data_IF_348127121458
#
_entry.id   IF_348127121458
#
_cell.length_a   1.000
_cell.length_b   1.000
_cell.length_c   1.000
_cell.angle_alpha   90.00
_cell.angle_beta   90.00
_cell.angle_gamma   90.00
#
_symmetry.space_group_name_H-M   'P 1'
#
loop_
_entity.id
_entity.type
_entity.pdbx_description
1 polymer ?
#
# COMPACT_ATOMS: atom_id res chain seq x y z
N UNK A 1 -11.87 -6.13 23.92
CA UNK A 1 -12.76 -5.69 22.43
C UNK A 1 -11.90 -6.56 21.93
N UNK A 2 -12.54 -7.78 21.07
CA UNK A 2 -11.97 -9.03 20.82
C UNK A 2 -11.22 -8.24 19.26
N UNK A 3 -10.48 -8.55 18.99
CA UNK A 3 -9.25 -8.59 17.78
C UNK A 3 -9.29 -9.49 16.76
N UNK A 4 -10.20 -9.03 15.44
CA UNK A 4 -10.84 -10.17 15.21
C UNK A 4 -9.90 -10.64 14.12
N UNK A 5 -9.35 -11.81 14.00
CA UNK A 5 -8.06 -12.08 13.31
C UNK A 5 -7.90 -12.19 11.93
N UNK A 6 -8.85 -11.30 11.34
CA UNK A 6 -8.90 -10.54 9.71
C UNK A 6 -7.69 -9.68 9.84
N UNK A 7 -6.73 -10.24 8.86
CA UNK A 7 -5.62 -8.95 8.15
C UNK A 7 -6.32 -8.36 6.60
N UNK A 8 -6.24 -7.44 7.32
CA UNK A 8 -6.85 -6.16 6.25
C UNK A 8 -5.48 -5.89 5.00
N UNK A 9 -5.89 -5.95 3.70
CA UNK A 9 -5.39 -5.32 2.82
C UNK A 9 -5.71 -4.19 1.95
N UNK A 10 -4.87 -3.32 2.07
CA UNK A 10 -5.57 -2.00 1.26
C UNK A 10 -4.50 -2.27 -0.18
N UNK A 11 -5.14 -1.69 -0.95
CA UNK A 11 -4.22 -1.74 -2.44
C UNK A 11 -5.01 -0.10 -3.11
N UNK A 12 -3.63 0.51 -2.94
CA UNK A 12 -3.36 1.77 -4.29
C UNK A 12 -2.56 1.57 -5.07
N UNK A 13 -2.52 2.89 -6.26
CA UNK A 13 -1.63 3.09 -6.95
C UNK A 13 -0.37 3.21 -6.30
N UNK A 14 -0.74 4.02 -5.48
CA UNK A 14 0.58 5.01 -5.03
C UNK A 14 0.21 5.86 -3.58
N UNK A 15 0.76 6.24 -2.66
CA UNK A 15 0.62 6.82 -1.43
C UNK A 15 1.18 8.80 -1.68
N UNK A 16 0.35 9.18 -2.62
CA UNK A 16 1.22 10.91 -2.39
C UNK A 16 -0.30 11.54 -2.24
N UNK A 17 -0.19 12.82 -2.02
CA UNK A 17 -0.72 14.14 -1.87
C UNK A 17 -2.57 13.52 -2.76
N UNK A 18 -3.13 13.09 -2.48
CA UNK A 18 -4.65 12.92 -2.58
C UNK A 18 -5.60 12.41 -1.70
N UNK A 19 -7.14 12.45 -2.02
CA UNK A 19 -7.69 12.22 -0.74
C UNK A 19 -7.75 10.89 -0.56
N UNK A 20 -7.56 9.99 -1.75
CA UNK A 20 -8.11 8.59 -1.54
C UNK A 20 -6.56 7.83 -0.26
N UNK A 21 -5.91 8.49 -1.18
CA UNK A 21 -4.54 8.50 -0.39
C UNK A 21 -4.57 8.37 1.52
N UNK A 22 -5.26 9.78 1.51
CA UNK A 22 -5.02 10.34 2.84
C UNK A 22 -5.93 9.09 3.71
N UNK A 23 -7.38 9.34 2.94
CA UNK A 23 -8.55 8.24 4.33
C UNK A 23 -7.66 7.20 4.01
N UNK A 24 -6.78 6.29 3.04
CA UNK A 24 -6.13 5.08 3.04
C UNK A 24 -5.25 5.41 4.23
N UNK A 25 -4.52 6.03 4.32
CA UNK A 25 -3.04 6.12 5.51
C UNK A 25 -3.95 5.89 6.91
N UNK A 26 -4.81 7.15 6.81
CA UNK A 26 -5.82 7.52 8.01
C UNK A 26 -6.23 6.01 8.64
N UNK A 27 -6.80 5.15 7.88
CA UNK A 27 -7.75 3.74 8.12
C UNK A 27 -6.55 2.91 8.45
N UNK A 28 -5.19 3.12 7.78
CA UNK A 28 -4.19 1.64 8.18
C UNK A 28 -4.04 2.22 9.48
N UNK A 29 -3.83 3.68 10.02
CA UNK A 29 -3.20 4.08 11.10
C UNK A 29 -3.92 3.38 12.29
N UNK A 30 -5.25 3.61 11.74
CA UNK A 30 -6.16 3.51 13.05
C UNK A 30 -6.23 1.75 13.16
N UNK A 31 -6.17 1.51 12.38
CA UNK A 31 -6.59 0.12 12.56
C UNK A 31 -5.47 -0.72 13.43
N UNK A 32 -4.06 -0.13 12.82
CA UNK A 32 -2.64 -0.66 13.27
C UNK A 32 -3.04 -0.29 14.73
N UNK A 33 -3.31 1.15 15.26
CA UNK A 33 -3.26 1.16 16.72
C UNK A 33 -3.97 0.82 17.64
N UNK A 34 -5.01 0.14 17.18
CA UNK A 34 -6.16 -0.66 17.56
C UNK A 34 -5.40 -2.16 17.56
N UNK A 35 -4.59 -2.67 17.66
CA UNK A 35 -3.70 -3.72 17.69
C UNK A 35 -3.78 -4.61 16.40
N UNK A 36 -4.99 -4.02 14.93
CA UNK A 36 -5.43 -5.08 14.06
C UNK A 36 -4.26 -4.81 13.09
N UNK A 37 -4.33 -6.22 12.41
CA UNK A 37 -3.16 -6.53 11.13
C UNK A 37 -3.49 -5.81 10.12
N UNK A 38 -2.87 -4.68 9.33
CA UNK A 38 -3.03 -4.43 8.19
C UNK A 38 -1.87 -4.07 7.00
N UNK A 39 -1.70 -4.31 5.84
CA UNK A 39 -0.72 -4.04 5.02
C UNK A 39 -1.34 -3.19 3.83
N UNK A 40 -0.81 -2.28 3.70
CA UNK A 40 -0.47 -1.28 2.58
C UNK A 40 -0.14 -2.13 1.18
N UNK A 41 -0.49 -2.59 -0.44
CA UNK A 41 0.03 -2.85 -0.95
C UNK A 41 0.23 -1.88 -1.92
N UNK A 42 0.99 -1.53 -2.45
CA UNK A 42 1.68 -0.14 -3.54
C UNK A 42 1.55 -0.64 -5.22
N UNK A 43 0.87 -0.50 -5.97
CA UNK A 43 1.16 -0.15 -7.57
C UNK A 43 2.74 -0.20 -7.83
N UNK A 44 2.76 1.22 -7.51
CA UNK A 44 4.05 2.48 -7.96
C UNK A 44 4.61 2.46 -7.12
N UNK A 45 5.91 2.73 -6.86
CA UNK A 45 6.96 2.97 -5.75
C UNK A 45 6.85 4.41 -6.42
N UNK A 46 6.54 5.61 -5.23
CA UNK A 46 6.36 6.92 -5.39
C UNK A 46 7.37 7.09 -3.69
N UNK A 47 7.79 8.57 -3.47
CA UNK A 47 7.80 8.94 -2.12
C UNK A 47 6.61 9.03 -1.56
N UNK A 48 6.59 8.40 -0.31
CA UNK A 48 5.54 8.00 0.78
C UNK A 48 5.13 10.02 1.35
N UNK A 49 4.06 10.25 0.84
CA UNK A 49 3.74 11.55 1.52
C UNK A 49 3.04 11.61 2.95
N UNK A 50 2.28 10.49 2.91
CA UNK A 50 1.69 10.48 4.51
C UNK A 50 2.33 9.32 5.59
N UNK A 51 2.79 9.87 7.08
CA UNK A 51 3.42 8.90 7.71
C UNK A 51 2.20 8.05 8.06
N UNK A 52 3.03 6.45 7.67
CA UNK A 52 2.03 5.08 8.58
C UNK A 52 2.85 4.92 10.06
N UNK A 53 1.75 4.38 10.64
CA UNK A 53 1.94 3.59 12.14
C UNK A 53 3.36 3.04 12.17
N UNK A 54 3.79 2.60 12.68
CA UNK A 54 4.89 1.38 12.63
C UNK A 54 4.86 -0.01 12.50
N UNK A 55 3.55 0.08 12.92
CA UNK A 55 2.55 -1.51 12.47
C UNK A 55 1.89 -2.00 11.38
N UNK A 56 2.28 -0.77 10.97
CA UNK A 56 1.62 -0.76 9.20
C UNK A 56 2.33 -1.28 8.21
N UNK A 57 2.01 -2.74 7.88
CA UNK A 57 3.09 -3.42 6.90
C UNK A 57 2.97 -3.18 5.49
N UNK A 58 4.08 -2.36 4.83
CA UNK A 58 3.98 -1.57 3.36
C UNK A 58 4.83 -2.40 2.46
N UNK A 59 4.16 -2.80 1.51
CA UNK A 59 4.41 -3.58 0.18
C UNK A 59 4.78 -2.50 -0.89
N UNK A 60 5.61 -2.32 -1.59
CA UNK A 60 5.72 -1.48 -2.42
C UNK A 60 7.36 -2.20 -3.64
N UNK A 61 6.64 -1.75 -4.93
CA UNK A 61 7.85 -2.35 -5.96
C UNK A 61 9.25 -1.94 -6.13
N UNK A 62 10.17 -2.53 -6.30
CA UNK A 62 11.31 -2.22 -6.74
C UNK A 62 11.32 -0.76 -7.39
N UNK A 63 10.64 0.16 -8.09
CA UNK A 63 11.27 1.20 -8.69
C UNK A 63 11.45 1.07 -10.17
N UNK A 64 11.02 -0.09 -10.85
CA UNK A 64 11.81 0.07 -12.26
C UNK A 64 10.17 0.88 -13.05
N UNK A 65 9.04 1.12 -12.47
CA UNK A 65 8.30 2.04 -13.72
C UNK A 65 9.09 3.72 -13.81
N UNK A 66 9.77 4.11 -13.49
CA UNK A 66 10.60 5.42 -13.71
C UNK A 66 11.58 5.37 -14.99
N UNK A 67 12.01 3.56 -15.59
CA UNK A 67 12.83 3.80 -16.63
C UNK A 67 12.00 2.92 -17.35
N UNK A 68 10.70 2.13 -17.39
CA UNK A 68 9.61 1.80 -18.10
C UNK A 68 8.37 2.76 -18.92
N UNK A 69 8.20 2.58 -20.14
CA UNK A 69 7.49 3.02 -20.67
C UNK A 69 5.77 2.61 -19.49
N UNK A 70 4.78 3.26 -19.73
CA UNK A 70 3.40 2.84 -18.82
C UNK A 70 2.87 1.60 -19.77
N UNK A 71 2.83 0.83 -20.74
CA UNK A 71 1.98 -0.38 -21.15
C UNK A 71 3.66 -1.32 -21.10
N UNK A 72 4.70 -1.13 -20.77
CA UNK A 72 5.67 -2.16 -20.63
C UNK A 72 5.51 -2.80 -18.97
N UNK A 73 5.24 -1.85 -18.45
CA UNK A 73 4.88 -2.13 -16.78
C UNK A 73 3.87 -2.55 -16.29
N UNK A 74 2.86 -2.89 -17.78
CA UNK A 74 1.48 -3.72 -17.00
C UNK A 74 1.61 -5.16 -16.97
N UNK A 75 2.20 -5.59 -17.65
CA UNK A 75 2.93 -7.37 -17.19
C UNK A 75 3.70 -7.66 -15.98
N UNK A 76 4.47 -6.68 -15.51
CA UNK A 76 5.63 -6.35 -14.29
C UNK A 76 4.08 -6.41 -13.02
N UNK A 77 3.47 -5.43 -13.29
CA UNK A 77 2.90 -4.99 -12.18
C UNK A 77 1.78 -6.09 -12.13
N UNK A 78 1.16 -6.74 -13.49
CA UNK A 78 0.21 -7.97 -13.29
C UNK A 78 0.73 -9.45 -12.54
N UNK A 79 2.25 -9.13 -12.67
CA UNK A 79 2.74 -10.81 -12.11
C UNK A 79 2.95 -10.24 -10.74
N UNK A 80 3.76 -9.08 -10.54
CA UNK A 80 3.74 -8.65 -8.64
C UNK A 80 2.94 -8.42 -7.72
N UNK A 81 1.29 -8.01 -8.69
CA UNK A 81 -0.06 -8.27 -7.79
C UNK A 81 -0.25 -9.60 -7.83
N UNK A 82 -0.39 -10.74 -8.49
CA UNK A 82 -0.50 -11.99 -8.01
C UNK A 82 0.40 -12.65 -7.29
N UNK A 83 1.61 -12.01 -6.93
CA UNK A 83 2.76 -13.13 -6.13
C UNK A 83 3.02 -11.86 -4.68
N UNK A 84 1.68 -10.92 -4.65
CA UNK A 84 1.42 -10.74 -3.09
C UNK A 84 -0.24 -10.59 -2.75
#
# INVERSE_FOLDING_TARGET
>A
MEITSNRILIVLPKLTCGGTERTAAELANYIAAMGGSVTILLMYREELFYDLHPNVKLIQPGGARKKMGRIVYIPILMNYLRKN
#
